data_IF_106203042036
#
_entry.id   IF_106203042036
#
_cell.length_a   1.000
_cell.length_b   1.000
_cell.length_c   1.000
_cell.angle_alpha   90.00
_cell.angle_beta   90.00
_cell.angle_gamma   90.00
#
_symmetry.space_group_name_H-M   'P 1'
#
loop_
_entity.id
_entity.type
_entity.pdbx_description
1 polymer ?
#
# COMPACT_ATOMS: atom_id res chain seq x y z
N UNK A 1 -9.18 -29.99 8.41
CA UNK A 1 -8.31 -29.30 7.18
C UNK A 1 -8.19 -28.40 6.68
N UNK A 2 -6.81 -28.55 6.45
CA UNK A 2 -5.97 -26.99 6.24
C UNK A 2 -5.72 -26.83 4.85
N UNK A 3 -6.86 -26.40 3.71
CA UNK A 3 -6.29 -26.07 2.26
C UNK A 3 -5.47 -24.05 2.48
N UNK A 4 -4.15 -25.47 2.49
CA UNK A 4 -2.49 -24.71 2.49
C UNK A 4 -2.47 -24.44 1.08
N UNK A 5 -3.64 -24.10 -0.41
CA UNK A 5 -3.81 -23.61 -1.37
C UNK A 5 -2.95 -22.95 -2.08
N UNK A 6 -1.64 -22.93 -2.36
CA UNK A 6 -1.09 -21.73 -2.53
C UNK A 6 -1.70 -21.36 -3.94
N UNK A 7 -1.83 -19.63 -4.30
CA UNK A 7 -2.75 -19.10 -4.69
C UNK A 7 -2.01 -18.73 -6.30
N UNK A 8 -2.00 -19.68 -7.37
CA UNK A 8 -0.80 -19.98 -8.40
C UNK A 8 -1.12 -18.82 -10.02
N UNK A 9 -2.71 -18.85 -9.76
CA UNK A 9 -3.24 -18.10 -10.98
C UNK A 9 -4.05 -17.10 -10.54
N UNK A 10 -4.42 -15.84 -11.76
CA UNK A 10 -4.88 -14.82 -11.87
C UNK A 10 -6.26 -15.07 -11.00
N UNK A 11 -6.70 -16.44 -11.56
CA UNK A 11 -8.25 -16.47 -11.24
C UNK A 11 -8.40 -16.74 -10.02
N UNK A 12 -7.58 -17.46 -9.22
CA UNK A 12 -7.47 -18.08 -7.61
C UNK A 12 -6.95 -16.73 -6.87
N UNK A 13 -6.21 -15.73 -7.47
CA UNK A 13 -6.20 -14.97 -6.62
C UNK A 13 -7.66 -13.53 -6.43
N UNK A 14 -8.11 -13.56 -7.90
CA UNK A 14 -9.22 -12.60 -8.19
C UNK A 14 -10.38 -12.93 -6.75
N UNK A 15 -10.35 -14.33 -6.95
CA UNK A 15 -11.34 -15.44 -6.34
C UNK A 15 -11.06 -15.01 -5.10
N UNK A 16 -9.86 -15.02 -4.33
CA UNK A 16 -9.71 -14.94 -3.06
C UNK A 16 -10.05 -13.12 -2.41
N UNK A 17 -10.16 -12.70 -3.06
CA UNK A 17 -10.33 -10.67 -3.27
C UNK A 17 -11.76 -11.22 -3.00
N UNK A 18 -12.44 -11.51 -4.18
CA UNK A 18 -13.91 -11.53 -4.40
C UNK A 18 -14.60 -12.27 -3.10
N UNK A 19 -14.10 -12.72 -2.34
CA UNK A 19 -14.44 -13.10 -0.81
C UNK A 19 -14.18 -12.01 0.40
N UNK A 20 -13.46 -11.14 0.10
CA UNK A 20 -12.94 -9.78 0.99
C UNK A 20 -14.45 -9.55 1.39
N UNK A 21 -14.61 -8.84 2.26
CA UNK A 21 -15.69 -8.07 2.59
C UNK A 21 -16.26 -6.90 1.85
N UNK A 22 -17.07 -5.55 1.65
CA UNK A 22 -16.82 -4.62 0.86
C UNK A 22 -16.40 -3.79 1.26
N UNK A 23 -16.21 -3.60 3.02
CA UNK A 23 -15.51 -2.73 3.56
C UNK A 23 -14.51 -3.18 3.47
N UNK A 24 -13.51 -3.91 2.76
CA UNK A 24 -11.79 -4.27 2.65
C UNK A 24 -11.49 -3.50 1.54
N UNK A 25 -12.68 -2.89 0.59
CA UNK A 25 -12.46 -2.20 -0.83
C UNK A 25 -12.75 -0.93 -0.64
N UNK A 26 -13.07 -0.29 0.88
CA UNK A 26 -13.60 0.98 0.91
C UNK A 26 -13.13 1.75 2.19
N UNK A 27 -13.20 2.79 1.81
CA UNK A 27 -12.60 4.06 3.05
C UNK A 27 -11.27 4.59 2.35
N UNK A 28 -11.66 6.21 2.28
CA UNK A 28 -10.26 6.85 2.28
C UNK A 28 -9.31 6.90 3.20
N UNK A 29 -7.59 6.66 2.63
CA UNK A 29 -6.29 6.75 3.82
C UNK A 29 -6.23 8.30 3.71
N UNK A 30 -7.39 8.62 4.55
CA UNK A 30 -7.13 10.09 4.63
C UNK A 30 -5.82 10.20 5.44
N UNK A 31 -4.80 9.98 6.16
CA UNK A 31 -3.86 10.17 6.47
C UNK A 31 -2.53 9.87 5.42
N UNK A 32 -2.78 9.39 4.31
CA UNK A 32 -1.68 9.59 3.51
C UNK A 32 -2.17 10.86 2.49
N UNK A 33 -3.54 11.13 2.26
CA UNK A 33 -3.80 12.42 1.36
C UNK A 33 -2.91 13.68 2.07
N UNK A 34 -3.46 13.97 3.31
CA UNK A 34 -3.43 14.51 4.52
C UNK A 34 -1.99 15.26 4.62
N UNK A 35 -0.99 15.01 4.33
CA UNK A 35 0.20 14.89 4.47
C UNK A 35 0.60 15.46 2.70
N UNK A 36 -0.30 15.10 1.56
CA UNK A 36 0.29 15.87 0.53
C UNK A 36 0.22 17.58 0.32
N UNK A 37 0.65 17.57 -0.12
CA UNK A 37 0.70 19.60 -0.60
C UNK A 37 -0.99 20.00 -1.61
N UNK A 38 -1.09 20.92 -1.29
CA UNK A 38 -2.38 21.45 -1.83
C UNK A 38 -2.16 21.83 -3.91
N UNK A 39 -2.30 20.87 -4.26
CA UNK A 39 -2.11 21.55 -5.82
C UNK A 39 -3.43 20.77 -6.96
N UNK A 40 -4.07 21.77 -6.98
CA UNK A 40 -4.78 21.13 -8.17
C UNK A 40 -4.93 20.68 -9.50
N UNK A 41 -3.90 20.64 -9.76
CA UNK A 41 -3.31 20.46 -11.11
C UNK A 41 -2.27 18.80 -11.04
N UNK A 42 -2.22 18.74 -9.86
CA UNK A 42 -1.61 17.33 -9.70
C UNK A 42 -2.06 16.14 -10.50
N UNK A 43 -1.75 15.13 -10.72
CA UNK A 43 -2.32 14.01 -11.12
C UNK A 43 -1.73 12.83 -10.61
N UNK A 44 -2.88 11.85 -10.08
CA UNK A 44 -2.40 10.93 -9.23
C UNK A 44 -2.87 9.63 -9.59
N UNK A 45 -2.32 8.82 -9.73
CA UNK A 45 -2.31 7.32 -9.71
C UNK A 45 -2.63 6.43 -8.49
N UNK A 46 -3.40 5.80 -8.19
CA UNK A 46 -3.30 4.60 -7.05
C UNK A 46 -3.68 3.33 -7.91
N UNK A 47 -2.51 2.83 -6.71
CA UNK A 47 -2.93 1.43 -7.39
C UNK A 47 -3.75 0.37 -6.16
N UNK A 48 -4.60 -0.57 -6.42
CA UNK A 48 -5.18 -1.14 -5.67
C UNK A 48 -6.23 -0.30 -5.03
N UNK A 49 -6.92 1.08 -6.01
CA UNK A 49 -7.23 1.48 -5.66
C UNK A 49 -9.23 1.40 -5.08
N UNK A 50 -9.27 -0.19 -4.82
CA UNK A 50 -10.61 -0.14 -4.55
C UNK A 50 -11.62 0.68 -5.17
N UNK A 51 -12.85 0.87 -4.41
CA UNK A 51 -13.30 1.74 -4.67
C UNK A 51 -13.31 3.05 -4.88
N UNK A 52 -12.50 3.69 -5.10
CA UNK A 52 -11.52 4.62 -5.62
C UNK A 52 -11.88 6.04 -4.15
N UNK A 53 -12.26 5.37 -2.97
CA UNK A 53 -12.42 6.66 -2.25
C UNK A 53 -10.87 7.45 -1.65
N UNK A 54 -9.75 6.94 -1.46
CA UNK A 54 -9.10 7.72 -1.47
C UNK A 54 -8.34 8.80 -2.51
N UNK A 55 -8.14 8.52 -3.34
CA UNK A 55 -8.00 8.97 -4.82
C UNK A 55 -9.27 10.56 -5.01
N UNK A 56 -10.62 9.84 -4.60
CA UNK A 56 -11.96 11.07 -4.57
C UNK A 56 -11.58 11.78 -3.86
N UNK A 57 -11.15 11.20 -2.17
CA UNK A 57 -10.58 12.46 -1.16
C UNK A 57 -9.60 12.64 -1.57
N UNK A 58 -8.73 12.79 -2.18
CA UNK A 58 -7.31 13.69 -2.60
C UNK A 58 -7.93 14.82 -3.70
N UNK A 59 -9.03 14.70 -4.48
CA UNK A 59 -9.38 15.45 -5.54
C UNK A 59 -10.65 16.33 -4.38
N UNK A 60 -11.17 15.98 -3.58
CA UNK A 60 -12.19 16.73 -2.63
C UNK A 60 -11.53 17.85 -2.10
N UNK A 61 -10.28 17.24 -1.41
CA UNK A 61 -9.56 18.02 -0.50
C UNK A 61 -7.98 18.72 -1.65
N UNK A 62 -8.91 18.85 -3.14
CA UNK A 62 -7.60 19.97 -3.69
C UNK A 62 -6.03 19.53 -3.95
N UNK A 63 -6.11 18.25 -3.66
CA UNK A 63 -4.36 17.44 -3.61
C UNK A 63 -4.03 16.98 -4.96
N UNK A 64 -4.89 16.96 -6.10
CA UNK A 64 -5.13 16.75 -7.10
C UNK A 64 -6.11 17.30 -7.84
N UNK A 65 -5.91 17.15 -9.43
CA UNK A 65 -7.20 17.80 -10.21
C UNK A 65 -7.20 16.18 -11.09
N UNK A 66 -6.67 15.31 -11.76
CA UNK A 66 -7.04 14.12 -12.14
C UNK A 66 -6.47 13.14 -11.37
N UNK A 67 -7.46 11.68 -11.27
CA UNK A 67 -7.58 10.71 -10.29
C UNK A 67 -7.11 9.55 -11.38
N UNK A 68 -6.18 8.48 -11.60
CA UNK A 68 -6.25 7.27 -11.82
C UNK A 68 -6.20 6.18 -11.48
N UNK A 69 -7.12 5.21 -11.26
CA UNK A 69 -6.88 3.47 -10.63
C UNK A 69 -6.71 2.54 -11.31
N UNK A 70 -5.68 2.01 -10.58
CA UNK A 70 -5.44 0.66 -11.38
C UNK A 70 -5.73 -0.41 -9.98
N UNK A 71 -7.00 -1.64 -10.65
CA UNK A 71 -7.54 -2.20 -9.10
C UNK A 71 -7.83 -3.55 -10.27
N UNK A 72 -7.43 -5.02 -9.44
CA UNK A 72 -7.19 -6.08 -10.04
C UNK A 72 -9.08 -6.67 -10.33
N UNK A 73 -9.77 -6.22 -9.13
CA UNK A 73 -10.73 -6.79 -9.16
C UNK A 73 -12.12 -5.89 -10.22
N UNK A 74 -12.87 -5.99 -10.72
CA UNK A 74 -13.96 -5.73 -11.68
C UNK A 74 -14.75 -4.81 -10.88
N UNK A 75 -15.36 -5.97 -9.89
CA UNK A 75 -16.63 -5.08 -9.17
C UNK A 75 -16.05 -3.53 -8.05
N UNK A 76 -14.72 -3.64 -7.48
CA UNK A 76 -14.44 -2.50 -6.56
C UNK A 76 -14.29 -1.46 -8.14
N UNK A 77 -13.51 -1.72 -9.06
CA UNK A 77 -12.70 -0.94 -10.60
C UNK A 77 -14.18 -0.34 -10.85
N UNK A 78 -15.41 -0.81 -10.95
CA UNK A 78 -16.72 -0.49 -11.73
C UNK A 78 -17.03 0.35 -10.19
N UNK A 79 -17.41 0.55 -9.10
CA UNK A 79 -17.75 1.52 -8.28
C UNK A 79 -16.28 3.05 -8.46
N UNK A 80 -14.73 2.18 -8.42
CA UNK A 80 -13.61 3.13 -8.60
C UNK A 80 -14.20 4.50 -9.65
N UNK A 81 -14.65 3.92 -10.89
CA UNK A 81 -15.17 4.17 -12.23
C UNK A 81 -16.17 5.43 -12.22
N UNK A 82 -16.98 5.10 -11.54
CA UNK A 82 -18.13 6.34 -11.14
C UNK A 82 -17.28 7.68 -10.24
N UNK A 83 -16.21 7.78 -9.48
CA UNK A 83 -15.66 8.83 -8.90
C UNK A 83 -14.26 8.82 -9.81
N UNK A 84 -13.88 8.39 -10.38
CA UNK A 84 -11.98 8.44 -10.79
C UNK A 84 -12.38 9.32 -12.54
N UNK A 85 -11.62 9.58 -12.75
CA UNK A 85 -11.07 10.19 -14.39
C UNK A 85 -10.88 8.79 -15.07
N UNK A 86 -10.12 8.19 -14.82
CA UNK A 86 -9.67 6.71 -15.01
C UNK A 86 -9.68 5.54 -14.39
N UNK A 87 -9.86 4.27 -14.80
CA UNK A 87 -9.78 2.98 -13.91
C UNK A 87 -9.17 1.91 -14.70
N UNK A 88 -8.37 1.29 -14.35
CA UNK A 88 -7.78 0.32 -15.11
C UNK A 88 -7.98 -1.51 -14.54
N UNK A 89 -9.01 -2.02 -15.28
CA UNK A 89 -8.78 -3.20 -14.36
C UNK A 89 -7.67 -4.21 -14.48
N UNK A 90 -7.07 -4.77 -14.09
CA UNK A 90 -6.09 -5.97 -14.17
C UNK A 90 -4.74 -5.77 -13.13
N UNK A 91 -4.37 -7.37 -13.26
CA UNK A 91 -2.69 -7.32 -12.71
C UNK A 91 -1.79 -6.48 -12.84
N UNK A 92 -1.17 -5.29 -11.85
CA UNK A 92 -0.36 -4.68 -12.25
C UNK A 92 1.12 -5.38 -12.32
N UNK A 93 1.23 -6.70 -12.14
CA UNK A 93 2.62 -7.23 -12.79
C UNK A 93 2.56 -7.88 -14.34
N UNK A 94 1.49 -7.95 -14.23
CA UNK A 94 1.37 -8.27 -15.89
C UNK A 94 0.56 -7.47 -17.04
N UNK A 95 -0.23 -6.11 -16.90
CA UNK A 95 -0.74 -5.52 -17.70
C UNK A 95 0.31 -4.54 -18.26
N UNK A 96 0.40 -3.93 -19.23
CA UNK A 96 0.55 -3.04 -19.43
C UNK A 96 -0.46 -1.78 -19.36
N UNK A 97 0.76 -0.56 -19.04
CA UNK A 97 0.59 0.87 -18.60
C UNK A 97 0.57 1.84 -19.58
N UNK A 98 -1.03 2.10 -19.98
CA UNK A 98 -0.94 3.00 -21.59
C UNK A 98 -0.92 4.71 -21.01
N UNK A 99 0.22 5.06 -20.21
CA UNK A 99 0.55 6.18 -19.90
C UNK A 99 1.92 6.77 -20.31
N UNK A 100 1.22 8.39 -20.78
CA UNK A 100 2.77 8.77 -20.94
C UNK A 100 3.93 8.65 -19.79
N UNK A 101 5.13 8.96 -20.26
CA UNK A 101 6.31 8.86 -19.44
C UNK A 101 6.46 10.16 -18.79
N UNK A 102 6.32 10.02 -17.59
CA UNK A 102 6.62 11.44 -16.51
C UNK A 102 5.21 12.33 -16.25
N UNK A 103 4.32 11.25 -16.47
CA UNK A 103 2.53 11.85 -16.74
C UNK A 103 2.38 11.84 -15.11
N UNK A 104 2.28 11.35 -14.16
CA UNK A 104 1.91 11.40 -12.67
C UNK A 104 2.64 12.11 -11.45
N UNK A 105 2.29 13.06 -11.07
CA UNK A 105 2.58 13.36 -9.51
C UNK A 105 2.62 13.12 -8.11
N UNK A 106 1.56 12.08 -8.10
CA UNK A 106 1.51 11.37 -7.22
C UNK A 106 1.37 9.94 -7.12
N UNK A 107 2.18 9.01 -6.72
CA UNK A 107 1.85 7.57 -6.57
C UNK A 107 1.00 7.05 -5.36
N UNK A 108 0.51 6.47 -5.05
CA UNK A 108 -0.39 5.85 -4.21
C UNK A 108 -0.32 4.62 -3.95
N UNK A 109 0.15 3.67 -2.82
CA UNK A 109 0.31 2.30 -3.12
C UNK A 109 -0.40 1.45 -1.13
N UNK A 110 -1.42 1.76 -0.96
CA UNK A 110 -1.87 1.16 0.18
C UNK A 110 -2.06 0.09 0.13
N UNK A 111 -1.48 -0.57 1.08
CA UNK A 111 -1.68 -2.75 1.06
C UNK A 111 -2.45 -3.42 -0.08
N UNK A 112 -1.02 -2.86 -0.82
CA UNK A 112 -0.93 -3.76 -2.42
C UNK A 112 0.40 -4.11 -2.15
N UNK A 113 1.68 -3.65 -1.76
CA UNK A 113 3.10 -4.41 -2.18
C UNK A 113 3.26 -5.67 -1.45
N UNK A 114 2.77 -6.09 -0.47
CA UNK A 114 2.65 -7.31 0.06
C UNK A 114 2.24 -8.29 -0.42
N UNK A 115 1.00 -7.98 -1.75
CA UNK A 115 0.02 -8.93 -2.16
C UNK A 115 0.85 -9.33 -4.05
N UNK A 116 1.90 -8.48 -3.72
CA UNK A 116 3.15 -8.86 -5.25
C UNK A 116 3.87 -10.06 -5.05
N UNK A 117 4.04 -10.57 -5.88
CA UNK A 117 5.18 -11.43 -6.24
C UNK A 117 6.17 -11.03 -6.48
N UNK A 118 6.63 -10.16 -7.21
CA UNK A 118 7.64 -9.22 -7.22
C UNK A 118 7.20 -7.58 -7.23
N UNK A 119 7.40 -7.29 -5.96
CA UNK A 119 7.35 -5.59 -5.60
C UNK A 119 8.43 -4.30 -6.16
N UNK A 120 9.62 -5.23 -6.52
CA UNK A 120 10.77 -4.54 -7.21
C UNK A 120 10.68 -4.77 -8.22
N UNK A 121 10.33 -5.46 -9.15
CA UNK A 121 9.75 -5.44 -10.85
C UNK A 121 8.40 -4.15 -10.76
N UNK A 122 7.47 -4.57 -9.96
CA UNK A 122 6.40 -3.54 -9.71
C UNK A 122 6.44 -1.98 -9.30
N UNK A 123 7.66 -1.59 -8.77
CA UNK A 123 7.99 -0.45 -8.60
C UNK A 123 8.77 0.04 -9.47
N UNK A 124 9.87 -0.94 -9.82
CA UNK A 124 10.81 -0.28 -10.98
C UNK A 124 9.86 -0.16 -12.33
N UNK A 125 8.60 -0.70 -12.62
CA UNK A 125 8.07 -0.81 -13.93
C UNK A 125 6.95 0.20 -13.62
N UNK A 126 6.68 0.98 -12.49
CA UNK A 126 6.17 2.28 -12.35
C UNK A 126 6.44 3.88 -12.31
N UNK A 127 7.83 3.70 -12.28
CA UNK A 127 9.14 4.82 -11.92
C UNK A 127 9.04 5.52 -13.15
N UNK A 128 8.98 4.64 -14.33
CA UNK A 128 8.78 5.46 -15.92
C UNK A 128 7.59 6.63 -15.76
N UNK A 129 6.50 6.33 -15.27
CA UNK A 129 5.36 7.03 -15.37
C UNK A 129 5.21 8.05 -14.53
N UNK A 130 6.11 7.95 -13.18
CA UNK A 130 6.12 9.55 -12.47
C UNK A 130 7.03 10.78 -12.88
N UNK A 131 6.61 11.74 -12.54
CA UNK A 131 7.22 12.81 -13.24
C UNK A 131 8.32 12.93 -12.23
N UNK A 132 9.53 13.35 -12.76
CA UNK A 132 10.72 13.93 -11.55
C UNK A 132 10.29 14.75 -10.64
N UNK A 133 10.81 14.23 -9.19
CA UNK A 133 9.83 14.84 -7.55
C UNK A 133 8.83 14.25 -7.17
N UNK A 134 7.79 13.34 -8.30
CA UNK A 134 6.50 13.04 -8.22
C UNK A 134 6.46 12.27 -6.53
N UNK A 135 5.85 12.42 -5.59
CA UNK A 135 5.45 11.81 -4.16
C UNK A 135 4.92 10.38 -4.30
N UNK A 136 5.64 9.64 -3.98
CA UNK A 136 5.08 8.25 -3.42
C UNK A 136 4.52 8.24 -2.00
N UNK A 137 3.58 7.34 -1.68
CA UNK A 137 3.03 7.14 -0.51
C UNK A 137 2.07 5.67 -0.31
N UNK A 138 3.24 5.00 0.43
CA UNK A 138 3.13 3.44 0.43
C UNK A 138 2.85 2.90 1.83
N UNK A 139 1.78 2.13 2.23
CA UNK A 139 1.55 1.37 3.51
C UNK A 139 1.48 -0.05 2.58
N UNK A 140 1.96 -0.76 3.95
CA UNK A 140 2.26 -2.11 4.11
C UNK A 140 1.79 -2.97 5.83
N UNK A 141 1.74 -3.83 6.19
CA UNK A 141 1.36 -4.64 7.43
C UNK A 141 3.23 -4.77 7.70
N UNK A 142 3.27 -4.81 9.21
CA UNK A 142 4.30 -4.61 9.84
C UNK A 142 4.93 -6.00 10.40
N UNK A 143 5.54 -7.22 10.11
CA UNK A 143 5.78 -8.24 10.51
C UNK A 143 6.98 -8.37 11.62
N UNK A 144 7.55 -7.31 11.65
CA UNK A 144 8.32 -6.65 13.16
C UNK A 144 7.57 -6.60 14.36
N UNK A 145 6.10 -6.50 14.30
CA UNK A 145 4.94 -5.87 15.44
C UNK A 145 5.05 -6.93 16.61
N UNK A 146 4.77 -6.53 17.40
CA UNK A 146 5.18 -7.41 18.79
C UNK A 146 4.59 -8.70 18.57
N UNK A 147 3.44 -8.33 18.42
CA UNK A 147 2.62 -9.55 17.99
C UNK A 147 2.79 -10.75 17.29
N UNK A 148 3.56 -10.59 16.07
CA UNK A 148 4.10 -11.57 15.16
C UNK A 148 5.63 -12.24 15.92
N UNK A 149 6.30 -11.22 16.63
CA UNK A 149 7.27 -11.86 17.67
C UNK A 149 6.90 -12.59 18.47
N UNK A 150 5.85 -12.49 19.55
CA UNK A 150 5.46 -13.09 20.53
C UNK A 150 4.89 -14.47 19.66
N UNK A 151 4.03 -14.51 18.73
CA UNK A 151 3.36 -15.91 17.61
C UNK A 151 4.17 -16.79 17.61
N UNK A 152 5.90 -16.28 16.67
CA UNK A 152 6.93 -16.88 16.57
C UNK A 152 7.77 -17.57 17.86
N UNK A 153 8.17 -16.99 18.72
CA UNK A 153 8.49 -17.20 20.21
C UNK A 153 7.46 -18.46 20.69
N UNK A 154 6.45 -18.33 19.94
CA UNK A 154 5.59 -20.03 20.51
C UNK A 154 5.64 -20.92 19.34
N UNK A 155 6.71 -21.17 18.06
CA UNK A 155 6.80 -22.04 16.99
C UNK A 155 5.54 -21.45 16.58
N UNK A 156 5.19 -20.32 16.36
CA UNK A 156 3.87 -20.79 15.65
C UNK A 156 4.33 -19.69 14.36
N UNK A 157 3.10 -19.78 13.16
CA UNK A 157 2.90 -18.83 12.44
C UNK A 157 1.55 -18.91 11.30
N UNK A 158 0.81 -18.36 12.10
CA UNK A 158 -1.44 -18.49 12.00
C UNK A 158 -1.10 -17.50 11.01
N UNK A 159 -1.62 -18.32 9.60
CA UNK A 159 -2.56 -17.29 8.95
C UNK A 159 -3.98 -16.76 9.21
N UNK A 160 -4.16 -15.72 8.97
CA UNK A 160 -5.78 -14.56 9.65
C UNK A 160 -6.42 -14.06 7.94
N UNK A 161 -7.59 -14.43 8.50
CA UNK A 161 -8.71 -13.62 7.18
C UNK A 161 -8.40 -11.92 6.51
N UNK A 162 -7.30 -11.28 7.48
CA UNK A 162 -7.52 -10.18 7.42
C UNK A 162 -6.09 -9.86 8.38
N UNK A 163 -5.14 -8.80 7.54
CA UNK A 163 -4.19 -7.75 9.08
C UNK A 163 -2.77 -8.04 8.69
N UNK A 164 -1.89 -8.42 9.25
CA UNK A 164 -0.34 -9.05 9.26
C UNK A 164 -0.25 -10.38 8.76
N UNK A 165 -0.73 -10.98 9.29
CA UNK A 165 -0.59 -12.50 8.81
C UNK A 165 -1.90 -12.63 7.35
N UNK A 166 -2.74 -11.68 7.06
CA UNK A 166 -3.36 -12.22 6.25
C UNK A 166 -2.77 -13.41 4.85
N UNK A 167 -4.01 -14.25 4.65
CA UNK A 167 -3.60 -15.58 3.52
C UNK A 167 -2.70 -15.05 2.88
N UNK A 168 -3.51 -14.25 1.83
CA UNK A 168 -3.30 -13.15 1.11
C UNK A 168 -1.44 -12.36 0.80
N UNK A 169 -1.24 -12.42 1.76
CA UNK A 169 -0.15 -11.94 1.65
C UNK A 169 0.91 -12.68 1.04
N UNK A 170 2.07 -12.36 -0.16
CA UNK A 170 3.34 -12.77 -0.61
C UNK A 170 4.29 -12.93 0.09
N UNK A 171 4.35 -11.35 0.48
CA UNK A 171 5.88 -10.75 1.16
C UNK A 171 5.31 -9.96 2.40
N UNK A 172 6.39 -10.14 3.54
CA UNK A 172 6.67 -9.44 4.59
C UNK A 172 7.56 -8.45 4.77
N UNK A 173 7.11 -7.21 5.08
CA UNK A 173 7.99 -6.15 5.31
C UNK A 173 8.31 -5.58 6.91
N UNK A 174 9.74 -5.18 7.43
CA UNK A 174 9.58 -4.51 8.56
C UNK A 174 10.01 -2.70 8.03
N UNK A 175 10.29 -1.88 8.67
CA UNK A 175 10.37 -0.91 8.87
C UNK A 175 11.17 -0.67 7.79
N UNK A 176 12.66 -1.15 8.09
CA UNK A 176 13.78 -1.09 7.24
C UNK A 176 14.04 -1.62 6.21
N UNK A 177 13.33 -3.22 5.83
CA UNK A 177 13.07 -3.58 4.53
C UNK A 177 12.33 -2.97 3.40
N UNK A 178 11.29 -2.35 3.73
CA UNK A 178 10.18 -1.99 3.47
C UNK A 178 11.02 -0.06 2.82
N UNK A 179 11.71 0.34 3.58
CA UNK A 179 12.62 1.52 2.95
C UNK A 179 13.75 0.95 1.55
N UNK A 180 14.10 -0.11 1.88
CA UNK A 180 15.39 -0.82 1.35
C UNK A 180 14.82 -0.93 -0.13
N UNK A 181 13.53 -1.81 -0.25
CA UNK A 181 12.32 -1.58 -1.48
C UNK A 181 12.79 -0.60 -2.56
N UNK A 182 12.18 0.61 -1.62
CA UNK A 182 11.98 1.91 -2.24
C UNK A 182 13.25 2.61 -2.87
N UNK A 183 14.13 2.30 -2.09
CA UNK A 183 15.53 2.58 -2.76
C UNK A 183 16.48 1.65 -3.44
N UNK A 184 16.14 0.63 -3.38
CA UNK A 184 16.48 -0.79 -4.58
C UNK A 184 16.17 -0.05 -5.71
N UNK A 185 15.09 0.32 -5.97
CA UNK A 185 14.33 0.53 -6.78
C UNK A 185 13.96 2.18 -7.59
N UNK A 186 15.14 2.86 -7.00
CA UNK A 186 15.63 4.30 -7.97
C UNK A 186 14.65 5.41 -7.08
N UNK A 187 14.02 5.08 -5.95
CA UNK A 187 13.18 6.43 -5.45
C UNK A 187 14.39 6.51 -4.19
N UNK A 188 14.34 8.44 -3.47
CA UNK A 188 14.25 8.53 -2.57
C UNK A 188 13.47 8.22 -1.34
N UNK A 189 13.72 7.80 -0.45
CA UNK A 189 12.78 7.56 0.92
C UNK A 189 13.21 8.88 1.45
N UNK A 190 11.95 9.51 1.57
CA UNK A 190 11.71 10.96 2.46
C UNK A 190 11.27 10.50 4.51
N UNK A 191 10.51 9.22 4.51
CA UNK A 191 10.24 8.92 6.25
C UNK A 191 10.26 7.76 5.85
N UNK A 192 9.74 6.54 7.27
CA UNK A 192 9.16 6.03 7.14
C UNK A 192 8.75 6.07 8.64
N UNK A 193 7.63 6.20 8.79
CA UNK A 193 6.47 6.65 9.77
C UNK A 193 5.13 5.72 10.02
N UNK A 194 4.65 5.16 11.22
CA UNK A 194 3.89 5.07 11.24
C UNK A 194 2.32 5.50 11.52
N UNK A 195 1.59 4.82 10.59
CA UNK A 195 0.20 5.80 10.40
C UNK A 195 -0.05 6.93 11.22
N UNK A 196 -0.20 6.15 12.55
CA UNK A 196 -0.61 6.51 13.71
C UNK A 196 0.21 6.92 14.38
N UNK A 197 0.25 7.81 15.67
CA UNK A 197 0.60 7.93 17.17
C UNK A 197 0.76 7.06 17.64
N UNK A 198 2.03 6.42 18.54
CA UNK A 198 1.90 5.67 19.79
C UNK A 198 0.78 6.10 20.74
N UNK A 199 -0.19 4.79 21.58
CA UNK A 199 -1.14 5.31 22.56
C UNK A 199 0.30 5.41 23.83
N UNK A 200 -0.31 5.79 24.34
CA UNK A 200 0.31 6.42 25.97
C UNK A 200 1.24 5.15 26.38
N UNK A 201 0.26 4.01 26.90
CA UNK A 201 1.18 2.99 27.19
C UNK A 201 2.69 2.44 26.20
N UNK A 202 2.68 2.37 25.24
CA UNK A 202 3.45 2.14 23.99
C UNK A 202 4.61 3.45 24.23
N UNK A 203 4.00 4.89 24.06
CA UNK A 203 4.88 5.80 24.39
C UNK A 203 6.07 5.59 25.25
N UNK A 204 5.25 5.09 26.54
CA UNK A 204 6.06 5.06 27.86
C UNK A 204 6.85 3.76 27.74
N UNK A 205 6.84 3.11 27.09
CA UNK A 205 7.55 1.98 26.46
C UNK A 205 8.67 2.19 25.74
N UNK A 206 8.25 2.98 24.93
CA UNK A 206 9.24 3.59 24.15
C UNK A 206 9.96 4.28 24.21
N UNK A 207 9.59 5.29 25.08
CA UNK A 207 10.99 6.30 26.13
C UNK A 207 11.71 5.19 26.93
N UNK A 208 11.31 4.10 27.90
CA UNK A 208 12.23 3.43 28.93
C UNK A 208 13.27 2.54 27.74
N UNK A 209 12.47 1.77 26.17
CA UNK A 209 13.77 1.57 25.35
C UNK A 209 14.55 2.38 24.80
N UNK A 210 14.65 3.49 24.76
CA UNK A 210 15.29 4.76 23.82
C UNK A 210 15.03 4.86 22.68
N UNK A 211 13.63 4.30 22.13
CA UNK A 211 13.19 4.12 20.90
C UNK A 211 13.87 2.99 20.37
N UNK A 212 14.62 2.23 20.74
CA UNK A 212 15.04 1.21 19.99
C UNK A 212 14.38 0.04 19.64
N UNK A 213 13.56 0.21 20.40
CA UNK A 213 11.76 -0.72 20.16
C UNK A 213 10.75 -0.36 19.54
N UNK A 214 10.83 0.81 18.88
CA UNK A 214 9.43 1.57 18.20
C UNK A 214 8.90 0.88 17.18
N UNK A 215 9.88 -0.32 16.62
CA UNK A 215 9.81 -0.63 14.97
C UNK A 215 8.71 -2.06 15.80
N UNK A 216 8.64 -2.55 17.02
CA UNK A 216 7.36 -3.44 17.53
C UNK A 216 6.08 -3.15 17.28
N UNK A 217 6.25 -1.82 18.05
CA UNK A 217 4.92 -1.13 18.18
C UNK A 217 3.95 -0.45 17.56
N UNK A 218 4.14 -0.99 16.22
CA UNK A 218 2.99 -0.46 15.13
C UNK A 218 2.76 -1.36 14.63
N UNK A 219 1.49 -1.81 14.06
CA UNK A 219 1.22 -2.95 12.99
C UNK A 219 1.05 -2.43 11.56
N UNK A 220 1.34 -1.39 11.04
CA UNK A 220 1.83 -0.61 9.82
C UNK A 220 2.59 -0.03 9.74
N UNK A 221 3.27 -0.07 8.30
CA UNK A 221 4.53 0.85 7.64
C UNK A 221 3.87 1.88 6.98
N UNK A 222 4.38 2.88 6.64
CA UNK A 222 4.03 4.00 5.49
C UNK A 222 5.21 4.99 5.63
N UNK A 223 5.72 4.83 4.27
CA UNK A 223 6.47 5.34 3.28
C UNK A 223 6.10 6.01 2.66
N UNK A 224 6.92 7.34 2.33
CA UNK A 224 7.02 9.11 2.17
C UNK A 224 8.33 8.61 1.20
N UNK A 225 8.18 8.73 0.07
CA UNK A 225 9.26 8.78 -1.05
C UNK A 225 8.88 9.68 -2.48
N UNK A 226 9.82 9.81 -3.28
CA UNK A 226 9.65 10.78 -3.95
C UNK A 226 10.79 9.55 -4.98
N UNK A 227 10.19 9.92 -6.50
CA UNK A 227 11.03 9.50 -7.56
C UNK A 227 12.29 10.52 -7.76
N UNK A 228 13.08 10.42 -8.22
CA UNK A 228 14.51 10.98 -8.64
C UNK A 228 14.48 11.55 -9.81
#
# INVERSE_FOLDING_TARGET
>A
MNDNKTLNTLGEVAEAYSSKPDRYFSGARTSFIDVLPTNPSARLLEIGCGNGDTAAYARKTGKCGWCTGVELCQEPAAEAAKQLDQVLVGDLEQMDLPFPLAHFDVLIMSEVIEHLRDPWAALRKLHPYLAPGAKVLAGSPNVAHHSVLRMLLRGRWDYAPMGVMDRTHLRWFTPTTYRQLFEDCGYKVVSVNPPSPLRFKARLFNCMTFGRLQHLLHTQIVVSACRL
#
